data_IF_321276780441
#
_entry.id   IF_321276780441
#
_cell.length_a   1.000
_cell.length_b   1.000
_cell.length_c   1.000
_cell.angle_alpha   90.00
_cell.angle_beta   90.00
_cell.angle_gamma   90.00
#
_symmetry.space_group_name_H-M   'P 1'
#
loop_
_entity.id
_entity.type
_entity.pdbx_description
1 polymer ?
#
# COMPACT_ATOMS: atom_id res chain seq x y z
N UNK A 1 -2.81 25.28 -0.95
CA UNK A 1 -2.52 23.77 -1.15
C UNK A 1 -3.09 23.04 0.76
N UNK A 2 -3.11 23.79 1.53
CA UNK A 2 -3.34 23.81 2.93
C UNK A 2 -4.81 23.37 3.21
N UNK A 3 -6.09 23.45 2.13
CA UNK A 3 -7.46 23.35 1.95
C UNK A 3 -7.17 21.83 2.01
N UNK A 4 -6.83 21.12 1.33
CA UNK A 4 -6.16 19.54 1.66
C UNK A 4 -6.27 18.98 3.01
N UNK A 5 -6.13 20.01 3.80
CA UNK A 5 -5.75 19.54 5.51
C UNK A 5 -7.31 19.86 6.33
N UNK A 6 -8.26 20.44 5.68
CA UNK A 6 -9.60 21.15 5.76
C UNK A 6 -10.39 19.82 6.27
N UNK A 7 -11.18 19.44 7.21
CA UNK A 7 -11.73 18.34 7.52
C UNK A 7 -13.34 19.02 7.63
N UNK A 8 -14.13 18.79 6.62
CA UNK A 8 -15.89 19.28 7.06
C UNK A 8 -16.46 17.91 7.63
N UNK A 9 -17.11 17.82 8.97
CA UNK A 9 -17.71 16.86 9.61
C UNK A 9 -19.38 17.02 8.92
N UNK A 10 -19.96 17.54 8.04
CA UNK A 10 -21.15 17.42 7.55
C UNK A 10 -21.26 16.90 6.02
N UNK A 11 -20.04 17.36 5.63
CA UNK A 11 -19.75 16.86 4.01
C UNK A 11 -19.31 15.54 4.04
N UNK A 12 -18.65 14.88 5.35
CA UNK A 12 -18.46 13.20 5.94
C UNK A 12 -19.24 12.47 5.75
N UNK A 13 -20.34 13.01 7.07
CA UNK A 13 -21.60 12.20 7.46
C UNK A 13 -22.24 11.93 6.04
N UNK A 14 -22.78 13.32 5.35
CA UNK A 14 -23.32 13.09 3.95
C UNK A 14 -22.77 12.10 3.10
N UNK A 15 -21.51 11.95 2.79
CA UNK A 15 -20.98 11.12 1.60
C UNK A 15 -20.93 9.41 2.30
N UNK A 16 -21.05 9.32 3.96
CA UNK A 16 -21.14 8.42 4.45
C UNK A 16 -22.92 7.72 4.60
N UNK A 17 -23.46 8.71 4.51
CA UNK A 17 -25.15 8.59 4.25
C UNK A 17 -25.28 7.78 3.10
N UNK A 18 -25.01 8.81 2.39
CA UNK A 18 -25.45 8.65 0.62
C UNK A 18 -24.25 7.21 0.07
N UNK A 19 -23.28 6.94 0.54
CA UNK A 19 -22.32 5.69 -0.08
C UNK A 19 -22.82 5.50 -1.66
N UNK A 20 -22.28 6.63 -2.32
CA UNK A 20 -22.29 6.39 -3.92
C UNK A 20 -21.34 5.28 -4.63
N UNK A 21 -20.37 4.98 -3.74
CA UNK A 21 -19.74 3.52 -3.76
C UNK A 21 -20.43 2.57 -4.33
N UNK A 22 -21.52 2.53 -3.38
CA UNK A 22 -22.28 1.12 -3.87
C UNK A 22 -22.80 0.73 -4.85
N UNK A 23 -23.44 1.96 -5.95
CA UNK A 23 -23.51 2.06 -7.22
C UNK A 23 -22.90 1.78 -8.37
N UNK A 24 -21.11 1.75 -8.15
CA UNK A 24 -20.35 1.53 -9.02
C UNK A 24 -18.79 0.92 -8.31
N UNK A 25 -18.73 0.09 -8.51
CA UNK A 25 -17.79 -0.87 -8.29
C UNK A 25 -16.42 -0.24 -8.67
N UNK A 26 -16.22 0.58 -9.44
CA UNK A 26 -14.91 1.68 -9.97
C UNK A 26 -15.27 2.91 -9.69
N UNK A 27 -16.30 3.39 -8.23
CA UNK A 27 -16.42 4.88 -8.25
C UNK A 27 -14.60 5.67 -7.97
N UNK A 28 -14.06 4.89 -7.11
CA UNK A 28 -12.86 5.25 -6.42
C UNK A 28 -11.86 5.12 -7.78
N UNK A 29 -11.21 6.03 -7.92
CA UNK A 29 -10.05 6.15 -8.87
C UNK A 29 -8.47 6.43 -8.40
N UNK A 30 -8.92 7.51 -7.52
CA UNK A 30 -7.61 7.59 -7.11
C UNK A 30 -7.36 7.88 -5.71
N UNK A 31 -5.70 8.23 -5.10
CA UNK A 31 -5.34 8.06 -3.27
C UNK A 31 -4.33 9.07 -3.51
N UNK A 32 -4.82 10.33 -2.59
CA UNK A 32 -4.23 11.61 -1.83
C UNK A 32 -3.16 11.02 -0.81
N UNK A 33 -2.52 11.14 -0.85
CA UNK A 33 -1.23 10.27 0.47
C UNK A 33 -0.65 11.96 0.72
N UNK A 34 -0.73 12.16 2.17
CA UNK A 34 0.42 13.15 3.04
C UNK A 34 1.36 12.78 2.49
N UNK A 35 2.34 13.76 2.68
CA UNK A 35 3.59 13.45 2.83
C UNK A 35 4.13 12.52 4.19
N UNK A 36 3.85 12.89 4.93
CA UNK A 36 4.12 12.73 6.96
C UNK A 36 3.71 11.29 6.80
N UNK A 37 2.36 10.61 6.21
CA UNK A 37 1.52 9.66 5.65
C UNK A 37 2.71 9.01 5.03
N UNK A 38 3.04 8.83 3.72
CA UNK A 38 3.73 8.52 3.02
C UNK A 38 5.41 8.16 3.97
N UNK A 39 5.68 9.12 4.46
CA UNK A 39 7.16 9.07 5.19
C UNK A 39 6.88 7.86 6.48
N UNK A 40 5.87 8.16 7.51
CA UNK A 40 5.56 6.68 8.05
C UNK A 40 5.29 5.59 7.41
N UNK A 41 4.73 5.23 6.67
CA UNK A 41 4.71 3.83 6.14
C UNK A 41 6.20 3.36 5.46
N UNK A 42 6.73 4.42 4.68
CA UNK A 42 7.77 3.65 4.17
C UNK A 42 9.35 3.78 5.49
N UNK A 43 9.14 4.32 6.35
CA UNK A 43 9.68 4.03 7.56
C UNK A 43 9.48 2.87 8.02
N UNK A 44 8.03 2.68 8.66
CA UNK A 44 8.17 1.39 9.45
C UNK A 44 8.38 -0.29 8.22
N UNK A 45 7.79 -0.05 6.91
CA UNK A 45 8.17 -1.10 6.33
C UNK A 45 10.03 -1.69 6.16
N UNK A 46 10.24 -0.41 5.82
CA UNK A 46 11.80 -0.72 6.12
C UNK A 46 12.69 -1.06 7.46
N UNK A 47 11.53 -0.85 8.49
CA UNK A 47 11.96 -1.18 9.96
C UNK A 47 11.91 -2.59 10.08
N UNK A 48 10.59 -3.22 8.96
CA UNK A 48 10.01 -4.40 9.05
C UNK A 48 11.63 -5.55 8.26
N UNK A 49 12.18 -4.80 8.06
CA UNK A 49 13.29 -5.26 6.82
C UNK A 49 12.23 -6.52 5.62
N UNK A 50 12.67 -7.74 5.84
CA UNK A 50 12.26 -8.96 5.05
C UNK A 50 11.21 -9.20 5.29
N UNK A 51 10.79 -8.79 6.69
CA UNK A 51 9.27 -9.22 7.26
C UNK A 51 8.40 -8.25 6.95
N UNK A 52 7.06 -9.13 6.68
CA UNK A 52 5.77 -8.09 6.07
C UNK A 52 5.44 -7.28 7.71
N UNK A 53 4.92 -5.84 7.29
CA UNK A 53 4.75 -4.98 8.46
C UNK A 53 3.22 -4.67 7.73
N UNK A 54 2.49 -4.08 8.82
CA UNK A 54 1.33 -3.79 8.50
C UNK A 54 0.82 -2.48 9.48
N UNK A 55 0.08 -1.19 9.16
CA UNK A 55 -0.69 -0.65 10.06
C UNK A 55 -2.10 0.06 9.28
N UNK A 56 -2.23 0.87 9.71
CA UNK A 56 -3.87 1.67 9.49
C UNK A 56 -3.53 3.11 9.07
N UNK A 57 -4.41 3.79 8.32
CA UNK A 57 -4.90 4.96 7.55
C UNK A 57 -5.67 5.62 7.85
N UNK A 58 -5.64 6.37 8.77
CA UNK A 58 -6.38 7.46 9.23
C UNK A 58 -6.59 8.50 7.93
N UNK A 59 -8.08 9.00 7.58
CA UNK A 59 -8.14 10.25 6.11
C UNK A 59 -9.89 10.16 6.45
N UNK A 60 -10.42 10.75 4.77
CA UNK A 60 -11.25 10.63 4.80
C UNK A 60 -11.72 10.69 2.50
N UNK A 61 -12.85 10.72 2.79
CA UNK A 61 -12.68 10.76 1.21
C UNK A 61 -13.41 11.81 0.50
N UNK A 62 -13.29 12.30 -0.54
CA UNK A 62 -13.89 13.76 -1.67
C UNK A 62 -13.73 13.49 -2.77
N UNK A 63 -15.05 12.91 -3.03
CA UNK A 63 -15.68 12.74 -4.16
C UNK A 63 -15.10 11.12 -4.61
N UNK A 64 -14.31 11.19 -5.46
CA UNK A 64 -13.81 9.69 -5.86
C UNK A 64 -12.50 9.30 -5.43
N UNK A 65 -11.70 10.14 -4.76
CA UNK A 65 -10.67 10.23 -4.06
C UNK A 65 -10.56 9.51 -2.54
N UNK A 66 -9.59 8.89 -2.17
CA UNK A 66 -9.31 8.66 -0.80
C UNK A 66 -8.39 9.94 -0.45
N UNK A 67 -8.33 10.45 0.67
CA UNK A 67 -7.54 11.57 1.24
C UNK A 67 -6.81 10.80 2.58
N UNK A 68 -5.91 10.56 2.37
CA UNK A 68 -4.65 9.42 3.03
C UNK A 68 -3.82 10.49 4.32
N UNK A 69 -4.33 11.22 5.09
CA UNK A 69 -4.08 12.32 6.09
C UNK A 69 -2.51 11.87 6.97
N UNK A 70 -2.57 10.46 8.02
CA UNK A 70 -2.09 10.11 8.41
C UNK A 70 -2.47 8.60 8.88
N UNK A 71 -1.10 8.16 9.15
CA UNK A 71 -0.90 6.71 9.47
C UNK A 71 -0.19 6.05 10.81
N UNK A 72 -0.67 4.83 11.39
CA UNK A 72 0.03 4.22 12.13
C UNK A 72 0.08 2.53 12.23
N UNK A 73 1.13 2.38 12.93
CA UNK A 73 1.87 0.89 12.64
C UNK A 73 1.09 0.37 13.58
N UNK A 74 0.83 -1.22 13.37
CA UNK A 74 -0.31 -2.19 14.23
C UNK A 74 1.24 -2.74 14.70
N UNK A 75 1.13 -3.51 16.02
CA UNK A 75 2.01 -4.30 16.26
C UNK A 75 1.90 -5.52 16.47
N UNK A 76 1.85 -6.05 14.89
CA UNK A 76 2.25 -7.25 14.34
C UNK A 76 2.88 -7.65 12.91
N UNK A 77 3.65 -8.44 13.38
CA UNK A 77 4.48 -9.00 11.90
C UNK A 77 3.63 -10.24 10.97
N UNK A 78 3.35 -9.72 9.66
CA UNK A 78 2.70 -10.46 8.97
C UNK A 78 3.45 -11.32 8.35
N UNK A 79 3.48 -12.64 8.54
CA UNK A 79 3.62 -13.62 7.77
C UNK A 79 2.86 -14.25 6.37
N UNK A 80 2.93 -14.45 5.58
CA UNK A 80 2.18 -14.93 4.46
C UNK A 80 1.37 -15.93 4.56
N UNK A 81 1.74 -16.88 5.95
CA UNK A 81 0.84 -17.93 6.29
C UNK A 81 -0.20 -17.80 7.47
N UNK A 82 0.18 -16.73 8.13
CA UNK A 82 -0.95 -16.55 9.54
C UNK A 82 -1.41 -14.87 9.28
N UNK A 83 -2.68 -14.91 8.83
CA UNK A 83 -3.61 -13.97 9.81
C UNK A 83 -4.20 -13.95 10.79
N UNK A 84 -3.34 -14.52 11.96
CA UNK A 84 -3.71 -14.32 13.30
C UNK A 84 -3.14 -13.28 14.46
N UNK A 85 -3.28 -12.48 13.82
CA UNK A 85 -2.71 -10.85 14.75
C UNK A 85 -4.28 -10.25 15.06
N UNK A 86 -5.56 -10.56 14.32
CA UNK A 86 -6.78 -9.98 14.60
C UNK A 86 -7.46 -9.52 15.61
N UNK A 87 -7.13 -10.46 16.89
CA UNK A 87 -7.97 -9.57 17.86
C UNK A 87 -7.07 -9.14 18.99
N UNK A 88 -5.69 -8.56 18.63
CA UNK A 88 -4.91 -7.88 19.83
C UNK A 88 -4.75 -6.69 18.93
N UNK A 89 -4.89 -6.79 17.58
CA UNK A 89 -4.62 -5.50 16.37
C UNK A 89 -6.67 -4.78 16.58
N UNK A 90 -7.62 -5.63 16.41
CA UNK A 90 -8.51 -4.64 17.03
C UNK A 90 -8.47 -4.03 18.00
N UNK A 91 -8.54 -4.69 19.04
CA UNK A 91 -8.36 -3.87 20.84
C UNK A 91 -7.15 -2.83 20.26
N UNK A 92 -5.85 -2.99 20.24
CA UNK A 92 -5.06 -1.99 19.57
C UNK A 92 -5.77 -0.46 18.90
N UNK A 93 -6.30 -0.87 17.76
CA UNK A 93 -7.28 -0.10 16.83
C UNK A 93 -8.25 0.79 17.33
N UNK A 94 -8.93 0.18 18.68
CA UNK A 94 -10.05 0.94 19.29
C UNK A 94 -9.15 1.73 20.18
N UNK A 95 -8.50 1.44 20.82
CA UNK A 95 -7.93 2.11 21.81
C UNK A 95 -7.28 3.05 21.28
N UNK A 96 -6.76 3.11 20.20
CA UNK A 96 -5.66 4.01 19.27
C UNK A 96 -6.42 5.34 18.73
N UNK A 97 -8.12 4.71 18.25
CA UNK A 97 -8.80 5.83 17.61
C UNK A 97 -9.11 6.41 18.72
N UNK A 98 -10.09 5.92 19.84
CA UNK A 98 -10.47 6.87 21.01
C UNK A 98 -9.06 7.89 21.47
N UNK A 99 -7.74 7.37 21.42
CA UNK A 99 -7.13 8.18 21.81
C UNK A 99 -7.01 9.48 20.93
N UNK A 100 -6.70 9.53 19.48
CA UNK A 100 -6.80 10.17 18.19
C UNK A 100 -7.55 11.00 18.59
N UNK A 101 -9.05 10.66 18.64
CA UNK A 101 -10.29 11.63 18.79
C UNK A 101 -10.16 12.59 20.12
N UNK A 102 -9.31 12.17 21.18
CA UNK A 102 -9.52 12.94 22.11
C UNK A 102 -8.43 14.25 22.07
N UNK A 103 -7.74 13.77 21.48
CA UNK A 103 -6.56 14.35 21.00
C UNK A 103 -6.72 15.58 19.60
N UNK A 104 -8.17 15.35 19.00
CA UNK A 104 -8.92 16.09 18.05
C UNK A 104 -8.32 15.61 16.93
N UNK A 105 -7.95 15.05 16.97
CA UNK A 105 -7.76 14.11 15.33
C UNK A 105 -9.37 13.68 14.80
N UNK A 106 -9.95 14.40 13.99
CA UNK A 106 -11.22 13.98 13.43
C UNK A 106 -11.28 13.03 12.56
N UNK A 107 -10.08 12.81 11.49
CA UNK A 107 -9.93 11.83 10.52
C UNK A 107 -10.24 10.22 10.97
N UNK A 108 -11.35 9.70 10.46
CA UNK A 108 -11.56 7.93 10.79
C UNK A 108 -10.53 7.30 10.22
N UNK A 109 -10.70 6.27 10.73
CA UNK A 109 -9.94 4.79 9.86
C UNK A 109 -10.23 4.40 8.52
N UNK A 110 -9.49 4.72 7.05
CA UNK A 110 -10.53 4.58 5.93
C UNK A 110 -9.75 3.55 5.05
N UNK A 111 -8.68 2.38 5.85
CA UNK A 111 -7.99 1.84 5.11
C UNK A 111 -6.94 1.07 5.75
N UNK A 112 -5.88 -0.01 5.72
CA UNK A 112 -4.94 -0.62 5.82
C UNK A 112 -3.48 0.05 4.61
N UNK A 113 -2.39 -0.44 5.58
CA UNK A 113 -1.25 -0.40 4.10
C UNK A 113 -0.09 -1.77 5.09
N UNK A 114 -0.30 -2.52 4.31
CA UNK A 114 1.27 -3.39 4.08
C UNK A 114 2.87 -3.15 3.64
N UNK A 115 3.35 -4.19 4.00
CA UNK A 115 4.85 -4.12 3.13
C UNK A 115 4.80 -5.18 2.18
N UNK A 116 5.24 -5.45 1.28
CA UNK A 116 5.79 -6.44 -0.08
C UNK A 116 7.36 -6.59 -0.02
N UNK A 117 8.22 -6.82 0.80
CA UNK A 117 9.69 -6.57 0.79
C UNK A 117 10.29 -8.00 -0.69
N UNK A 118 10.44 -6.85 -1.61
CA UNK A 118 11.04 -7.29 -2.56
C UNK A 118 10.36 -7.68 -4.06
N UNK A 119 9.24 -8.34 -3.95
CA UNK A 119 8.03 -8.65 -5.06
C UNK A 119 6.86 -7.82 -5.16
N UNK A 120 7.46 -6.70 -5.26
CA UNK A 120 6.68 -5.69 -5.77
C UNK A 120 4.72 -5.54 -5.53
N UNK A 121 4.25 -4.39 -5.29
CA UNK A 121 3.17 -4.15 -5.45
C UNK A 121 1.84 -4.62 -5.53
N UNK A 122 1.53 -5.40 -4.84
CA UNK A 122 -0.20 -6.19 -5.59
C UNK A 122 -0.71 -6.84 -4.49
N UNK A 123 -1.96 -7.53 -4.11
CA UNK A 123 -2.67 -8.33 -3.59
C UNK A 123 -2.48 -9.77 -3.64
N UNK A 124 -2.10 -10.49 -2.98
CA UNK A 124 -2.29 -11.63 -2.46
C UNK A 124 -3.10 -12.31 -2.30
N UNK A 125 -3.40 -13.89 -2.24
CA UNK A 125 -4.75 -14.15 -2.11
C UNK A 125 -5.32 -14.12 -1.03
N UNK A 126 -4.90 -14.02 0.12
CA UNK A 126 -4.89 -13.78 1.51
C UNK A 126 -5.05 -11.80 1.99
N UNK A 127 -4.91 -10.89 1.14
CA UNK A 127 -4.58 -9.53 1.18
C UNK A 127 -6.37 -9.54 0.49
N UNK A 128 -6.20 -10.00 -0.76
CA UNK A 128 -7.61 -9.87 -1.52
C UNK A 128 -9.30 -10.78 -0.33
N UNK A 129 -8.91 -11.94 -0.02
CA UNK A 129 -9.56 -11.64 1.34
C UNK A 129 -10.07 -10.85 2.20
N UNK A 130 -8.89 -10.46 2.22
CA UNK A 130 -8.72 -9.89 4.07
C UNK A 130 -9.60 -7.96 3.46
N UNK A 131 -9.06 -7.41 2.78
CA UNK A 131 -9.33 -5.98 1.57
C UNK A 131 -11.00 -6.49 1.01
N UNK A 132 -11.71 -7.71 1.05
CA UNK A 132 -12.72 -8.39 0.86
C UNK A 132 -13.73 -7.68 2.54
N UNK A 133 -13.35 -8.43 3.30
CA UNK A 133 -13.80 -8.34 4.27
C UNK A 133 -13.93 -7.08 4.98
N UNK A 134 -13.37 -6.43 4.87
CA UNK A 134 -12.76 -4.69 5.41
C UNK A 134 -13.67 -3.78 4.65
N UNK A 135 -13.97 -4.34 3.39
CA UNK A 135 -14.98 -3.57 2.37
C UNK A 135 -16.13 -4.27 2.30
N UNK A 136 -16.98 -4.88 2.86
CA UNK A 136 -18.00 -5.87 3.41
C UNK A 136 -18.38 -5.14 4.64
N UNK A 137 -17.26 -4.93 5.86
CA UNK A 137 -17.92 -4.31 7.25
C UNK A 137 -17.52 -3.06 7.40
N UNK A 138 -16.56 -2.46 6.97
CA UNK A 138 -16.22 -1.01 7.36
C UNK A 138 -15.72 -0.08 5.58
N UNK A 139 -16.69 -0.04 4.93
CA UNK A 139 -16.62 0.49 3.98
C UNK A 139 -17.04 2.23 4.21
N UNK A 140 -16.15 2.86 3.51
CA UNK A 140 -15.17 3.05 2.31
C UNK A 140 -13.60 2.48 3.06
N UNK A 141 -13.12 1.34 2.62
CA UNK A 141 -12.02 0.78 2.50
C UNK A 141 -11.16 0.74 1.43
N UNK A 142 -9.48 0.97 2.04
CA UNK A 142 -8.49 0.75 0.54
C UNK A 142 -7.73 0.31 1.52
N UNK A 143 -7.03 -0.68 0.24
CA UNK A 143 -5.17 -1.24 1.37
C UNK A 143 -4.61 -0.69 0.10
N UNK A 144 -2.99 -0.41 0.86
CA UNK A 144 -1.50 0.55 0.05
C UNK A 144 -0.61 -0.76 0.58
N UNK A 145 -0.28 -1.07 -0.50
CA UNK A 145 0.87 -2.19 -0.31
C UNK A 145 2.70 -1.10 -0.80
N UNK A 146 3.28 -1.27 0.13
CA UNK A 146 4.79 -0.42 -0.06
C UNK A 146 5.82 -1.82 -0.42
N UNK A 147 6.74 -1.50 -1.40
CA UNK A 147 8.12 -2.63 -1.34
C UNK A 147 8.97 -1.63 -0.83
N UNK A 148 9.75 -1.72 0.14
CA UNK A 148 10.96 -1.02 1.35
C UNK A 148 12.34 -1.28 -0.22
N UNK A 149 12.28 -3.16 -0.60
CA UNK A 149 13.87 -3.27 -0.65
C UNK A 149 14.06 -2.60 -2.41
N UNK A 150 12.47 -2.74 -3.10
CA UNK A 150 12.31 -2.27 -4.37
C UNK A 150 12.85 -0.53 -4.25
N UNK A 151 12.12 0.19 -3.22
CA UNK A 151 12.03 1.62 -2.87
C UNK A 151 13.19 1.93 -3.35
N UNK A 152 14.21 1.28 -2.07
CA UNK A 152 15.87 1.41 -1.85
C UNK A 152 16.55 1.12 -3.32
N UNK A 153 16.08 -0.04 -3.85
CA UNK A 153 17.18 -0.08 -5.11
C UNK A 153 17.09 0.48 -6.31
N UNK A 154 15.53 1.14 -5.88
CA UNK A 154 15.32 2.13 -7.65
C UNK A 154 15.25 3.56 -7.02
N UNK A 155 15.55 4.14 -5.79
CA UNK A 155 15.63 5.13 -5.68
C UNK A 155 14.31 6.08 -5.87
N UNK A 156 13.39 5.47 -5.91
CA UNK A 156 11.64 6.18 -6.00
C UNK A 156 10.93 5.30 -5.26
N UNK A 157 10.01 5.57 -4.97
CA UNK A 157 9.12 5.01 -4.20
C UNK A 157 8.24 3.90 -4.70
N UNK A 158 8.23 2.76 -4.68
CA UNK A 158 7.40 1.81 -4.62
C UNK A 158 6.24 1.29 -4.11
N UNK A 159 5.09 1.44 -4.62
CA UNK A 159 3.69 1.85 -4.23
C UNK A 159 2.64 1.74 -4.50
N UNK A 160 1.49 0.85 -4.10
CA UNK A 160 0.59 0.19 -4.81
C UNK A 160 -0.36 0.84 -4.09
N UNK A 161 -1.98 1.35 -4.52
CA UNK A 161 -3.26 1.26 -3.85
C UNK A 161 -3.95 0.56 -4.95
N UNK A 162 -4.84 -0.43 -4.06
CA UNK A 162 -6.21 -1.25 -4.42
C UNK A 162 -7.22 -1.18 -3.73
N UNK A 163 -8.10 -1.42 -4.61
CA UNK A 163 -9.27 -2.22 -4.38
C UNK A 163 -9.68 -3.35 -4.77
N UNK A 164 -10.61 -4.25 -3.86
CA UNK A 164 -11.11 -5.31 -4.15
C UNK A 164 -12.76 -5.19 -5.31
N UNK A 165 -12.72 -5.93 -6.29
CA UNK A 165 -14.09 -5.91 -6.80
C UNK A 165 -15.44 -7.28 -5.78
N UNK A 166 -16.59 -6.49 -6.25
CA UNK A 166 -17.62 -7.17 -5.11
C UNK A 166 -17.70 -8.27 -5.44
N UNK A 167 -17.83 -9.65 -4.42
CA UNK A 167 -18.50 -10.90 -5.33
C UNK A 167 -19.16 -11.03 -6.07
N UNK A 168 -19.09 -11.97 -7.58
CA UNK A 168 -19.61 -12.09 -8.55
C UNK A 168 -19.90 -10.59 -9.80
N UNK A 169 -18.81 -9.44 -9.33
CA UNK A 169 -18.61 -8.66 -10.21
C UNK A 169 -17.90 -9.66 -11.11
N UNK A 170 -18.10 -9.50 -12.84
CA UNK A 170 -16.80 -9.43 -13.58
C UNK A 170 -16.52 -8.47 -14.34
N UNK A 171 -14.96 -8.23 -14.41
CA UNK A 171 -14.24 -6.63 -14.67
C UNK A 171 -14.42 -6.34 -16.49
N UNK A 172 -14.06 -5.77 -16.70
CA UNK A 172 -15.00 -5.35 -18.20
C UNK A 172 -12.98 -6.43 -18.71
N UNK A 173 -13.02 -7.02 -19.94
CA UNK A 173 -12.27 -7.78 -20.69
C UNK A 173 -10.75 -7.32 -20.62
N UNK A 174 -10.45 -5.82 -20.75
CA UNK A 174 -9.52 -5.08 -20.89
C UNK A 174 -9.16 -4.34 -19.55
N UNK A 175 -9.51 -5.15 -18.54
CA UNK A 175 -8.55 -4.58 -17.46
C UNK A 175 -8.20 -5.62 -17.06
N UNK A 176 -6.66 -6.05 -17.75
CA UNK A 176 -5.53 -6.12 -17.17
C UNK A 176 -4.61 -5.82 -16.67
N UNK A 177 -3.78 -6.36 -15.72
CA UNK A 177 -2.60 -5.63 -15.11
C UNK A 177 -1.85 -4.33 -15.72
N UNK A 178 -2.25 -2.87 -14.94
CA UNK A 178 -2.45 -1.87 -15.59
C UNK A 178 -0.60 -1.54 -15.67
N UNK A 179 -0.02 -2.34 -15.26
CA UNK A 179 1.64 -2.34 -14.90
C UNK A 179 2.46 -3.62 -14.91
N UNK A 180 3.35 -4.01 -15.72
CA UNK A 180 4.26 -5.14 -15.43
C UNK A 180 5.07 -4.60 -14.90
N UNK A 181 4.80 -5.56 -13.10
CA UNK A 181 5.87 -5.69 -12.42
C UNK A 181 6.79 -7.27 -12.82
N UNK A 182 8.31 -7.00 -11.93
CA UNK A 182 9.41 -8.56 -12.30
C UNK A 182 8.56 -8.89 -10.64
N UNK A 183 7.83 -10.13 -10.76
CA UNK A 183 7.34 -11.11 -9.63
C UNK A 183 8.34 -12.20 -9.69
N UNK A 184 8.84 -12.54 -8.34
CA UNK A 184 9.30 -13.98 -8.00
C UNK A 184 8.45 -15.33 -8.92
N UNK A 185 9.36 -16.00 -8.95
CA UNK A 185 8.38 -17.40 -9.28
C UNK A 185 8.04 -18.20 -8.28
N UNK A 186 8.14 -17.89 -6.85
CA UNK A 186 7.56 -18.71 -5.95
C UNK A 186 5.96 -17.83 -5.94
N UNK A 187 5.70 -16.39 -6.57
CA UNK A 187 4.52 -15.68 -6.21
C UNK A 187 3.90 -15.97 -7.22
N UNK A 188 4.38 -15.75 -8.69
CA UNK A 188 3.80 -15.63 -9.34
C UNK A 188 2.27 -16.60 -9.93
N UNK A 189 1.84 -17.56 -9.42
CA UNK A 189 0.96 -18.44 -9.77
C UNK A 189 -0.07 -17.23 -8.80
N UNK A 190 -0.05 -17.34 -7.48
CA UNK A 190 -0.79 -16.50 -6.37
C UNK A 190 -1.34 -15.25 -7.21
N UNK A 191 -0.01 -14.07 -7.77
CA UNK A 191 -0.68 -13.09 -8.87
C UNK A 191 -1.38 -13.69 -9.81
N UNK A 192 -0.90 -14.76 -10.26
CA UNK A 192 -1.97 -14.79 -11.72
C UNK A 192 -3.22 -15.44 -11.54
N UNK A 193 -3.70 -15.57 -10.19
CA UNK A 193 -4.75 -16.38 -10.05
C UNK A 193 -6.14 -15.10 -9.08
N UNK A 194 -5.23 -14.09 -8.78
CA UNK A 194 -5.97 -13.15 -7.83
C UNK A 194 -5.13 -11.21 -8.65
N UNK A 195 -4.60 -11.50 -9.98
CA UNK A 195 -4.45 -10.05 -9.79
C UNK A 195 -6.00 -9.05 -10.84
N UNK A 196 -6.77 -10.58 -11.06
CA UNK A 196 -8.00 -9.77 -11.37
C UNK A 196 -9.39 -9.41 -10.84
N UNK A 197 -8.55 -9.94 -9.83
CA UNK A 197 -10.27 -9.57 -8.21
C UNK A 197 -9.97 -8.20 -7.82
N UNK A 198 -8.58 -7.18 -8.26
CA UNK A 198 -8.68 -6.03 -7.52
C UNK A 198 -8.03 -4.83 -8.64
N UNK A 199 -8.55 -3.70 -8.27
CA UNK A 199 -7.58 -2.99 -9.69
C UNK A 199 -6.79 -1.74 -8.91
N UNK A 200 -6.28 -0.92 -9.17
CA UNK A 200 -5.33 -0.23 -8.73
C UNK A 200 -5.84 1.64 -8.77
N UNK A 201 -5.58 2.49 -7.72
CA UNK A 201 -5.83 3.15 -7.64
C UNK A 201 -4.50 4.07 -7.89
N UNK A 202 -4.99 5.54 -9.00
CA UNK A 202 -3.75 6.46 -9.27
C UNK A 202 -3.19 7.05 -8.08
N UNK A 203 -2.23 7.13 -7.64
CA UNK A 203 -1.34 7.18 -6.37
C UNK A 203 -0.41 8.91 -6.59
N UNK A 204 -1.01 9.62 -5.66
CA UNK A 204 -0.38 11.60 -5.85
C UNK A 204 -0.46 11.25 -4.58
N UNK A 205 0.58 12.45 -4.26
CA UNK A 205 0.92 13.11 -2.93
C UNK A 205 0.88 14.55 -3.07
N UNK A 206 0.66 15.00 -1.63
CA UNK A 206 0.16 16.11 -1.23
C UNK A 206 1.26 16.44 -0.15
N UNK A 207 1.25 17.75 0.49
CA UNK A 207 2.23 18.24 1.28
C UNK A 207 1.93 19.74 1.55
N UNK A 208 1.52 20.30 2.94
CA UNK A 208 1.49 21.20 3.41
C UNK A 208 2.77 22.42 2.80
N UNK A 209 2.13 23.61 2.91
CA UNK A 209 3.17 24.70 2.96
C UNK A 209 4.43 24.76 3.59
N UNK A 210 3.94 24.44 5.07
CA UNK A 210 4.96 24.38 6.14
C UNK A 210 5.80 23.26 6.00
N UNK A 211 5.57 21.98 5.79
CA UNK A 211 6.07 20.73 5.07
C UNK A 211 7.17 20.60 4.07
N UNK A 212 6.92 21.95 3.24
CA UNK A 212 7.59 22.29 2.30
C UNK A 212 8.84 22.78 3.08
N UNK A 213 8.58 23.97 3.66
CA UNK A 213 9.88 24.70 4.69
C UNK A 213 10.32 23.57 5.20
N UNK A 214 10.29 22.69 5.73
CA UNK A 214 10.64 22.14 6.67
C UNK A 214 11.49 20.78 5.64
N UNK A 215 11.14 20.24 4.75
CA UNK A 215 11.61 19.18 3.94
C UNK A 215 12.95 20.21 3.11
N UNK A 216 12.68 21.19 2.48
CA UNK A 216 13.68 22.47 2.26
C UNK A 216 14.78 22.24 3.53
N UNK A 217 14.79 22.73 4.42
CA UNK A 217 15.58 22.53 5.28
C UNK A 217 16.32 21.71 5.49
N UNK A 218 15.57 20.49 5.65
CA UNK A 218 16.53 18.96 5.79
C UNK A 218 17.35 19.04 5.06
N UNK A 219 16.62 19.50 3.58
CA UNK A 219 17.60 19.12 2.51
C UNK A 219 19.04 19.59 2.71
N UNK A 220 18.80 20.66 2.86
CA UNK A 220 20.15 21.40 3.65
C UNK A 220 21.16 20.91 4.83
N UNK A 221 20.60 20.02 5.43
CA UNK A 221 21.12 19.48 6.46
C UNK A 221 21.82 18.48 5.68
N UNK A 222 20.79 17.09 4.89
CA UNK A 222 21.11 15.99 4.96
C UNK A 222 21.61 15.48 3.55
N UNK A 223 21.61 16.38 2.70
CA UNK A 223 22.05 15.73 1.01
C UNK A 223 23.24 15.27 1.01
N UNK A 224 24.43 15.21 2.21
CA UNK A 224 25.42 14.14 2.60
C UNK A 224 24.98 13.02 2.41
N UNK A 225 23.92 12.79 3.29
CA UNK A 225 23.43 11.20 3.45
C UNK A 225 23.40 10.63 1.95
N UNK A 226 22.75 11.92 1.43
CA UNK A 226 22.46 11.03 0.29
C UNK A 226 23.72 10.55 -0.87
N UNK A 227 24.36 11.26 -0.57
CA UNK A 227 25.87 10.88 -1.22
C UNK A 227 26.82 10.16 -0.41
N UNK A 228 26.67 9.87 0.47
CA UNK A 228 27.63 8.97 1.43
C UNK A 228 26.53 7.38 1.59
N UNK A 229 25.64 7.65 0.86
CA UNK A 229 24.72 6.41 0.75
C UNK A 229 25.83 5.09 -0.32
N UNK A 230 25.66 3.93 -0.02
CA UNK A 230 26.50 2.77 -0.60
C UNK A 230 24.94 2.07 -0.86
N UNK A 231 24.17 2.06 -1.87
CA UNK A 231 22.89 1.47 -2.31
C UNK A 231 23.69 -0.01 -2.97
N UNK A 232 24.44 -0.55 -3.48
CA UNK A 232 25.09 -1.51 -3.72
C UNK A 232 25.47 -2.58 -3.00
N UNK A 233 25.72 -1.97 -1.18
CA UNK A 233 25.94 -2.51 -0.31
C UNK A 233 25.16 -2.75 0.38
N UNK A 234 24.21 -1.69 0.54
CA UNK A 234 22.80 -1.77 1.17
C UNK A 234 22.00 -2.98 0.69
N UNK A 235 21.86 -3.14 -0.56
CA UNK A 235 21.03 -3.80 -1.36
C UNK A 235 21.47 -5.09 -2.35
N UNK A 236 22.91 -5.40 -1.66
CA UNK A 236 23.63 -6.53 -2.09
C UNK A 236 22.81 -8.13 -1.73
N UNK A 237 21.79 -8.20 -0.46
CA UNK A 237 21.05 -9.27 -0.68
C UNK A 237 20.05 -9.49 -1.57
N UNK A 238 19.11 -7.81 -1.57
CA UNK A 238 17.97 -7.88 -2.85
C UNK A 238 18.47 -8.37 -4.16
N UNK A 239 19.65 -7.78 -4.58
CA UNK A 239 20.22 -8.11 -6.29
C UNK A 239 20.57 -9.36 -6.49
N UNK A 240 21.38 -10.31 -4.85
CA UNK A 240 21.94 -11.48 -5.22
C UNK A 240 20.01 -12.42 -5.19
N UNK A 241 19.44 -12.49 -4.71
CA UNK A 241 18.18 -13.27 -4.54
C UNK A 241 17.33 -12.66 -5.88
N UNK A 242 17.02 -11.20 -6.64
CA UNK A 242 17.25 -11.52 -7.93
C UNK A 242 17.69 -11.69 -9.10
N UNK A 243 19.09 -12.06 -8.77
CA UNK A 243 19.84 -12.93 -9.96
C UNK A 243 19.56 -14.40 -9.70
N UNK A 244 19.04 -15.00 -8.51
CA UNK A 244 18.91 -16.35 -7.95
C UNK A 244 17.64 -16.84 -9.13
N UNK A 245 16.71 -15.84 -8.89
CA UNK A 245 14.91 -15.90 -9.17
C UNK A 245 15.33 -15.95 -10.66
N UNK A 246 16.13 -15.02 -11.82
CA UNK A 246 15.90 -14.81 -12.70
C UNK A 246 16.73 -16.05 -13.61
N UNK A 247 18.04 -17.01 -12.69
CA UNK A 247 18.58 -17.92 -13.06
C UNK A 247 17.57 -18.94 -13.17
N UNK A 248 16.79 -19.10 -11.93
CA UNK A 248 15.51 -20.74 -12.08
C UNK A 248 14.62 -19.73 -13.54
N UNK A 249 14.02 -18.37 -13.74
CA UNK A 249 13.51 -18.41 -15.07
C UNK A 249 14.23 -19.04 -16.00
N UNK A 250 15.40 -18.50 -16.10
CA UNK A 250 15.82 -19.04 -17.28
C UNK A 250 15.98 -20.69 -17.51
N UNK A 251 16.13 -21.04 -16.25
CA UNK A 251 16.22 -23.01 -16.73
C UNK A 251 14.62 -23.30 -16.72
N UNK A 252 13.58 -22.90 -16.54
CA UNK A 252 12.26 -23.14 -16.77
C UNK A 252 11.95 -23.10 -18.16
N UNK A 253 12.71 -21.74 -18.89
CA UNK A 253 12.36 -21.55 -20.41
C UNK A 253 13.48 -22.52 -21.48
N UNK A 254 14.83 -22.55 -20.88
CA UNK A 254 15.29 -23.32 -21.74
C UNK A 254 14.84 -24.79 -20.91
N UNK A 255 14.46 -25.49 -20.50
CA UNK A 255 13.09 -26.76 -20.12
C UNK A 255 12.13 -26.77 -21.15
N UNK A 256 11.27 -25.62 -21.23
CA UNK A 256 10.59 -25.52 -22.36
C UNK A 256 10.63 -25.69 -23.45
N UNK A 257 11.81 -24.89 -23.81
CA UNK A 257 12.36 -25.35 -25.09
C UNK A 257 12.91 -26.63 -25.68
N UNK A 258 13.37 -26.88 -25.01
CA UNK A 258 13.86 -28.71 -25.17
C UNK A 258 12.91 -29.87 -25.37
N UNK A 259 11.24 -29.17 -24.76
CA UNK A 259 9.92 -30.26 -24.93
C UNK A 259 9.32 -29.64 -26.40
N UNK A 260 9.93 -28.54 -26.61
CA UNK A 260 8.76 -28.10 -27.98
C UNK A 260 9.75 -28.06 -29.38
N UNK A 261 11.09 -28.61 -29.41
CA UNK A 261 11.73 -29.32 -30.20
C UNK A 261 12.07 -30.74 -30.54
#
# INVERSE_FOLDING_TARGET
MDSAYEYDEVEQNEMRSAKPWQKDPHYFKEVRISAVALLKMVIHSKRGGNLEVMGLMQGRVDGNAFIIMDTFALPVEGTETRVNAQAQAYEYMSVYTDLCEAEGKKEKVVGWYHSHPGYGCWLSGIDVATQGLNQQFQEPWIAIVVDPLRTMSAGKVDIGAFRTYPQGYQPPVEEGPSEYQSIPLNKIEDFGVHCKQYYSLDVTFFKSELDSHILSALWNTYWLNTLSSSPLLTNAGYINNQIGDLSMKLRQVDHFLYLVL
#
